data_IF_952211115459
#
_entry.id   IF_952211115459
#
_cell.length_a   1.000
_cell.length_b   1.000
_cell.length_c   1.000
_cell.angle_alpha   90.00
_cell.angle_beta   90.00
_cell.angle_gamma   90.00
#
_symmetry.space_group_name_H-M   'P 1'
#
loop_
_entity.id
_entity.type
_entity.pdbx_description
1 polymer ?
#
# COMPACT_ATOMS: atom_id res chain seq x y z
N UNK A 1 -17.87 -26.47 -9.89
CA UNK A 1 -16.64 -25.06 -9.78
C UNK A 1 -17.80 -23.77 -9.85
N UNK A 2 -17.26 -23.27 -8.71
CA UNK A 2 -17.39 -21.49 -8.79
C UNK A 2 -16.27 -20.73 -9.90
N UNK A 3 -17.00 -19.72 -10.44
CA UNK A 3 -16.83 -19.20 -11.03
C UNK A 3 -15.47 -18.09 -10.68
N UNK A 4 -14.39 -18.28 -11.12
CA UNK A 4 -13.56 -17.38 -10.22
C UNK A 4 -13.39 -15.92 -11.00
N UNK A 5 -14.51 -15.39 -11.67
CA UNK A 5 -14.86 -14.06 -12.00
C UNK A 5 -15.88 -13.30 -11.42
N UNK A 6 -15.86 -13.47 -9.99
CA UNK A 6 -16.89 -12.87 -9.40
C UNK A 6 -15.83 -11.93 -8.81
N UNK A 7 -16.28 -10.47 -9.68
CA UNK A 7 -15.58 -8.97 -9.30
C UNK A 7 -14.96 -8.84 -7.92
N UNK A 8 -13.44 -9.50 -7.99
CA UNK A 8 -12.57 -8.44 -6.99
C UNK A 8 -13.20 -6.99 -6.91
N UNK A 9 -13.37 -6.15 -5.83
CA UNK A 9 -13.98 -4.97 -5.40
C UNK A 9 -12.46 -4.07 -6.10
N UNK A 10 -12.65 -3.02 -7.01
CA UNK A 10 -11.80 -2.29 -7.86
C UNK A 10 -10.67 -1.78 -6.48
N UNK A 11 -11.43 -1.43 -5.40
CA UNK A 11 -10.47 -0.88 -4.35
C UNK A 11 -9.84 -1.74 -3.34
N UNK A 12 -10.22 -3.11 -3.76
CA UNK A 12 -8.92 -4.06 -2.92
C UNK A 12 -8.14 -4.09 -3.02
N UNK A 13 -7.20 -3.22 -3.97
CA UNK A 13 -5.47 -3.65 -3.76
C UNK A 13 -5.08 -2.10 -3.61
N UNK A 14 -6.24 -0.95 -3.34
CA UNK A 14 -5.74 -0.12 -2.94
C UNK A 14 -5.94 0.11 -1.67
N UNK A 15 -6.80 -0.23 -0.60
CA UNK A 15 -7.38 -0.70 0.33
C UNK A 15 -5.40 -1.59 1.16
N UNK A 16 -5.58 -2.86 0.60
CA UNK A 16 -4.51 -3.39 0.73
C UNK A 16 -3.21 -2.43 0.99
N UNK A 17 -3.04 -1.37 -0.24
CA UNK A 17 -1.13 -1.36 -0.16
C UNK A 17 -1.08 0.14 0.71
N UNK A 18 -3.20 0.82 0.84
CA UNK A 18 -2.65 2.02 2.33
C UNK A 18 -2.31 0.78 3.70
N UNK A 19 -3.08 -0.60 3.99
CA UNK A 19 -2.66 -1.25 5.38
C UNK A 19 -1.27 -1.86 5.02
N UNK A 20 -0.55 -1.82 3.77
CA UNK A 20 0.83 -1.91 3.97
C UNK A 20 1.68 -1.02 4.31
N UNK A 21 1.19 0.63 3.59
CA UNK A 21 1.90 2.17 4.15
C UNK A 21 2.05 1.93 5.71
N UNK A 22 0.99 2.02 6.45
CA UNK A 22 0.68 1.72 7.61
C UNK A 22 1.86 1.01 8.58
N UNK A 23 1.86 -0.12 7.77
CA UNK A 23 2.83 -1.43 8.51
C UNK A 23 4.22 -0.40 8.01
N UNK A 24 4.75 -0.23 7.05
CA UNK A 24 5.88 0.28 6.65
C UNK A 24 6.59 1.33 7.45
N UNK A 25 5.68 2.42 7.47
CA UNK A 25 5.27 3.38 8.00
C UNK A 25 4.73 3.71 9.47
N UNK A 26 4.96 3.35 10.52
CA UNK A 26 4.27 3.53 11.83
C UNK A 26 4.03 4.77 12.26
N UNK A 27 3.04 5.63 12.12
CA UNK A 27 2.74 7.23 12.44
C UNK A 27 1.46 7.11 13.27
N UNK A 28 1.24 8.53 13.75
CA UNK A 28 -0.47 8.53 14.26
C UNK A 28 -1.26 9.40 14.13
N UNK A 29 -0.80 10.07 12.17
CA UNK A 29 -1.85 10.56 11.84
C UNK A 29 -1.39 10.19 9.85
N UNK A 30 -2.33 10.34 9.43
CA UNK A 30 -2.34 10.45 7.71
C UNK A 30 -1.07 11.60 7.38
N UNK A 31 -0.87 12.69 7.83
CA UNK A 31 0.03 13.90 7.58
C UNK A 31 1.21 13.34 7.91
N UNK A 32 1.61 12.87 8.83
CA UNK A 32 2.72 12.20 9.68
C UNK A 32 3.16 11.32 8.99
N UNK A 33 2.30 10.36 8.26
CA UNK A 33 2.75 9.41 6.76
C UNK A 33 3.09 9.89 5.96
N UNK A 34 2.29 10.77 5.50
CA UNK A 34 2.88 11.25 4.07
C UNK A 34 4.12 11.66 3.99
N UNK A 35 4.61 12.52 5.06
CA UNK A 35 6.04 13.09 5.60
C UNK A 35 6.71 12.31 4.97
N UNK A 36 7.10 11.09 6.20
CA UNK A 36 7.82 9.76 6.31
C UNK A 36 8.11 9.15 5.16
N UNK A 37 6.70 8.51 4.62
CA UNK A 37 6.98 8.10 3.50
C UNK A 37 7.01 8.31 2.23
N UNK A 38 6.85 9.88 2.13
CA UNK A 38 7.05 10.79 0.68
C UNK A 38 8.87 10.57 0.83
N UNK A 39 9.47 11.32 1.40
CA UNK A 39 10.70 11.04 2.28
C UNK A 39 11.55 9.88 1.87
N UNK A 40 11.19 8.93 2.17
CA UNK A 40 12.05 7.73 2.13
C UNK A 40 11.55 6.99 0.72
N UNK A 41 10.69 7.21 -0.20
CA UNK A 41 10.42 6.86 -1.27
C UNK A 41 10.27 7.49 -2.22
N UNK A 42 10.96 8.51 -2.01
CA UNK A 42 11.07 9.96 -3.15
C UNK A 42 10.19 9.79 -4.05
N UNK A 43 8.68 10.84 -3.18
CA UNK A 43 7.78 10.56 -4.52
C UNK A 43 6.90 12.04 -3.43
N UNK A 44 6.48 12.73 -4.45
CA UNK A 44 5.70 13.77 -3.46
C UNK A 44 4.59 13.16 -2.16
N UNK A 45 4.34 14.86 -1.21
CA UNK A 45 3.79 14.04 0.37
C UNK A 45 2.34 13.95 -0.57
N UNK A 46 2.03 15.02 -1.60
CA UNK A 46 0.36 14.49 -2.46
C UNK A 46 0.10 13.38 -2.93
N UNK A 47 1.31 12.53 -4.00
CA UNK A 47 1.20 11.40 -4.12
C UNK A 47 0.88 9.88 -2.92
N UNK A 48 1.12 9.87 -1.68
CA UNK A 48 1.30 9.71 -0.76
C UNK A 48 0.05 9.41 0.03
N UNK A 49 -0.60 10.80 0.05
CA UNK A 49 -1.90 11.24 0.38
C UNK A 49 -3.66 10.57 -0.52
N UNK A 50 -2.77 10.29 -1.62
CA UNK A 50 -3.78 10.14 -2.69
C UNK A 50 -3.60 8.42 -2.85
N UNK A 51 -2.78 7.79 -2.25
CA UNK A 51 -2.38 6.11 -2.19
C UNK A 51 -3.37 6.06 -0.92
N UNK A 52 -3.17 6.64 0.37
CA UNK A 52 -3.78 6.71 1.85
C UNK A 52 -5.27 6.69 1.41
N UNK A 53 -5.60 7.77 0.74
CA UNK A 53 -7.03 8.12 0.27
C UNK A 53 -7.42 6.85 -0.92
N UNK A 54 -7.03 6.00 -1.23
CA UNK A 54 -7.62 5.15 -2.06
C UNK A 54 -7.82 5.64 -3.44
N UNK A 55 -7.39 6.62 -3.57
CA UNK A 55 -7.90 7.68 -4.77
C UNK A 55 -6.91 6.76 -6.34
N UNK A 56 -5.54 6.57 -5.89
CA UNK A 56 -4.76 6.34 -6.99
C UNK A 56 -4.38 4.59 -7.01
N UNK A 57 -3.96 4.22 -7.86
CA UNK A 57 -3.06 2.77 -8.02
C UNK A 57 -1.76 3.39 -7.80
N UNK A 58 -1.09 2.43 -6.82
CA UNK A 58 0.88 2.54 -6.68
C UNK A 58 0.85 1.73 -8.15
N UNK A 59 2.22 2.13 -8.32
CA UNK A 59 3.44 1.87 -9.68
C UNK A 59 3.89 0.14 -9.00
N UNK A 60 3.80 -0.35 -9.06
CA UNK A 60 4.41 -1.74 -8.99
C UNK A 60 5.97 -1.46 -8.47
N UNK A 61 6.58 -0.64 -8.89
CA UNK A 61 7.81 -0.43 -7.87
C UNK A 61 7.87 0.32 -6.43
N UNK A 62 6.94 1.01 -6.50
CA UNK A 62 6.26 1.23 -5.14
C UNK A 62 5.71 0.64 -4.10
N UNK A 63 4.75 -1.09 -4.68
CA UNK A 63 4.66 -1.67 -3.94
C UNK A 63 5.75 -2.48 -3.83
N UNK A 64 6.78 -2.42 -4.26
CA UNK A 64 7.79 -3.47 -3.90
C UNK A 64 8.85 -3.30 -3.22
N UNK A 65 9.25 -1.32 -2.80
CA UNK A 65 9.51 -0.80 -2.30
C UNK A 65 8.87 -0.96 -0.72
N UNK A 66 7.97 -0.90 -0.72
CA UNK A 66 6.89 -0.42 0.74
C UNK A 66 7.10 -1.90 1.51
N UNK A 67 7.23 -3.21 0.06
CA UNK A 67 6.82 -4.28 1.07
C UNK A 67 8.41 -5.10 1.95
N UNK A 68 9.40 -4.90 0.78
CA UNK A 68 11.01 -4.35 1.56
C UNK A 68 11.02 -3.52 2.86
N UNK A 69 10.54 -2.60 2.91
CA UNK A 69 10.21 -1.66 4.41
C UNK A 69 9.37 -2.36 5.16
N UNK A 70 8.49 -3.16 4.90
CA UNK A 70 7.69 -3.49 6.01
C UNK A 70 8.18 -4.90 6.53
N UNK A 71 9.21 -5.68 6.02
CA UNK A 71 10.06 -6.43 5.83
C UNK A 71 9.00 -8.05 5.85
N UNK A 72 10.21 -9.06 5.72
CA UNK A 72 9.18 -10.26 5.27
C UNK A 72 8.05 -11.31 5.87
N UNK A 73 8.40 -11.02 6.94
CA UNK A 73 7.14 -11.58 7.40
C UNK A 73 5.70 -10.88 7.22
N UNK A 74 5.44 -9.84 6.85
CA UNK A 74 4.21 -9.27 6.19
C UNK A 74 3.74 -9.81 4.44
N UNK A 75 4.65 -9.93 3.70
CA UNK A 75 4.66 -10.18 2.59
C UNK A 75 3.85 -11.90 2.03
N UNK A 76 3.66 -12.85 3.31
CA UNK A 76 3.31 -14.31 3.24
C UNK A 76 2.13 -14.24 2.92
N UNK A 77 0.79 -13.17 3.74
CA UNK A 77 -0.31 -13.09 3.37
C UNK A 77 -0.88 -13.28 2.41
N UNK A 78 -0.29 -12.54 1.11
CA UNK A 78 -0.44 -12.87 -0.52
C UNK A 78 -0.40 -13.35 -1.02
N UNK A 79 0.51 -14.22 -0.96
CA UNK A 79 0.94 -15.52 -1.50
C UNK A 79 0.63 -16.92 -1.38
N UNK A 80 -0.20 -16.99 -0.68
CA UNK A 80 -0.79 -18.13 0.01
C UNK A 80 -2.40 -18.31 -0.31
N UNK A 81 -3.02 -17.31 -1.15
CA UNK A 81 -4.38 -17.22 -1.42
C UNK A 81 -4.27 -17.10 -3.25
#
# INVERSE_FOLDING_TARGET
MKNPAYSKDPCANRRWFRDLLWRAFPAQSERELAEKASAVLDVSHRQVINWLREEHDPKLRYIMAVLALAGAEIVFRRIEG
#
